data_IF_230556242167
#
_entry.id   IF_230556242167
#
_cell.length_a   1.000
_cell.length_b   1.000
_cell.length_c   1.000
_cell.angle_alpha   90.00
_cell.angle_beta   90.00
_cell.angle_gamma   90.00
#
_symmetry.space_group_name_H-M   'P 1'
#
loop_
_entity.id
_entity.type
_entity.pdbx_description
1 polymer ?
#
# COMPACT_ATOMS: atom_id res chain seq x y z
N UNK A 1 -6.46 -7.06 13.69
CA UNK A 1 -6.90 -7.31 12.77
C UNK A 1 -8.28 -5.95 12.93
N UNK A 2 -8.13 -4.88 11.80
CA UNK A 2 -9.29 -3.94 11.62
C UNK A 2 -10.30 -3.75 10.60
N UNK A 3 -11.49 -3.70 11.04
CA UNK A 3 -13.01 -3.28 10.24
C UNK A 3 -13.15 -2.41 9.86
N UNK A 4 -13.25 -2.12 8.56
CA UNK A 4 -13.94 -0.36 8.77
C UNK A 4 -15.73 -0.91 8.65
N UNK A 5 -15.99 0.16 9.18
CA UNK A 5 -17.58 0.39 9.61
C UNK A 5 -18.20 0.15 8.21
N UNK A 6 -18.07 0.10 7.31
CA UNK A 6 -18.45 -0.12 6.05
C UNK A 6 -18.20 -1.71 5.43
N UNK A 7 -17.45 -2.45 6.10
CA UNK A 7 -17.12 -3.51 5.47
C UNK A 7 -16.33 -3.62 4.27
N UNK A 8 -15.93 -2.40 3.93
CA UNK A 8 -15.25 -2.24 2.82
C UNK A 8 -13.52 -2.39 2.50
N UNK A 9 -13.10 -2.84 3.67
CA UNK A 9 -11.74 -2.69 3.73
C UNK A 9 -11.35 -3.86 5.37
N UNK A 10 -10.45 -4.56 5.02
CA UNK A 10 -10.23 -5.27 5.96
C UNK A 10 -8.60 -5.41 6.13
N UNK A 11 -7.71 -4.78 7.21
CA UNK A 11 -6.52 -4.62 7.42
C UNK A 11 -6.04 -5.82 8.48
N UNK A 12 -4.96 -6.09 8.05
CA UNK A 12 -4.04 -7.19 8.89
C UNK A 12 -2.62 -6.78 8.98
N UNK A 13 -2.53 -6.39 10.16
CA UNK A 13 -1.61 -5.42 11.19
C UNK A 13 -1.07 -6.09 12.59
N UNK A 14 -0.06 -6.28 13.05
CA UNK A 14 0.37 -6.31 14.27
C UNK A 14 1.44 -5.72 14.73
N UNK A 15 1.45 -5.22 16.07
CA UNK A 15 2.42 -4.60 17.02
C UNK A 15 3.79 -4.69 15.97
N UNK A 16 4.41 -5.66 16.35
CA UNK A 16 5.67 -5.83 15.90
C UNK A 16 5.97 -5.51 14.37
N UNK A 17 5.08 -5.79 13.43
CA UNK A 17 4.90 -5.45 12.17
C UNK A 17 5.23 -3.77 11.95
N UNK A 18 4.46 -3.25 13.05
CA UNK A 18 4.80 -1.65 12.87
C UNK A 18 5.01 -1.14 13.67
N UNK A 19 6.56 -1.80 14.12
CA UNK A 19 7.79 -1.60 14.84
C UNK A 19 8.22 -1.62 13.31
N UNK A 20 8.49 -2.65 12.81
CA UNK A 20 9.19 -2.91 11.66
C UNK A 20 9.29 -1.91 10.54
N UNK A 21 8.05 -1.16 10.60
CA UNK A 21 7.85 -0.34 9.42
C UNK A 21 9.09 1.06 10.44
N UNK A 22 9.30 1.18 10.79
CA UNK A 22 9.86 2.48 11.55
C UNK A 22 11.37 2.26 11.17
N UNK A 23 12.05 0.67 10.95
CA UNK A 23 13.26 0.97 10.66
C UNK A 23 13.78 0.60 9.23
N UNK A 24 12.96 1.30 8.29
CA UNK A 24 13.04 1.90 7.00
C UNK A 24 12.52 2.89 6.63
N UNK A 25 12.85 3.65 6.00
CA UNK A 25 13.05 4.76 5.48
C UNK A 25 12.32 4.77 4.11
N UNK A 26 12.46 3.18 3.26
CA UNK A 26 12.15 3.25 2.57
C UNK A 26 10.88 2.18 1.90
N UNK A 27 10.10 2.59 1.51
CA UNK A 27 8.56 2.01 1.64
C UNK A 27 8.45 1.23 0.29
N UNK A 28 7.69 0.13 0.85
CA UNK A 28 7.07 -0.14 -1.09
C UNK A 28 5.76 -0.94 -0.67
N UNK A 29 4.88 -0.32 -1.92
CA UNK A 29 3.61 -1.00 -1.88
C UNK A 29 3.52 -1.40 -2.86
N UNK A 30 2.53 -2.92 -3.01
CA UNK A 30 1.94 -3.55 -3.86
C UNK A 30 0.68 -3.85 -4.19
N UNK A 31 -0.20 -3.63 -5.24
CA UNK A 31 -1.30 -4.08 -5.18
C UNK A 31 -1.89 -4.80 -5.86
N UNK A 32 -2.51 -6.37 -5.61
CA UNK A 32 -2.20 -7.53 -6.27
C UNK A 32 -3.58 -7.82 -6.64
N UNK A 33 -4.05 -8.09 -8.09
CA UNK A 33 -5.72 -8.35 -8.52
C UNK A 33 -6.05 -9.31 -8.57
N UNK A 34 -5.76 -10.44 -8.94
CA UNK A 34 -5.54 -11.93 -9.28
C UNK A 34 -6.27 -12.91 -7.94
N UNK A 35 -5.95 -12.84 -6.73
CA UNK A 35 -5.59 -13.63 -5.60
C UNK A 35 -6.79 -13.62 -4.75
N UNK A 36 -7.90 -12.72 -4.71
CA UNK A 36 -8.72 -11.97 -4.01
C UNK A 36 -10.31 -12.76 -4.02
N UNK A 37 -11.03 -13.10 -3.09
CA UNK A 37 -12.45 -13.80 -3.43
C UNK A 37 -13.05 -12.63 -4.23
N UNK A 38 -14.73 -13.22 -4.78
CA UNK A 38 -15.11 -11.98 -5.74
C UNK A 38 -15.46 -10.79 -4.83
N UNK A 39 -15.77 -10.66 -3.60
CA UNK A 39 -16.71 -9.50 -3.09
C UNK A 39 -15.19 -7.66 -2.64
N UNK A 40 -13.74 -8.19 -3.31
CA UNK A 40 -12.98 -7.33 -2.60
C UNK A 40 -12.17 -7.38 -4.13
N UNK A 41 -11.93 -6.46 -4.57
CA UNK A 41 -10.82 -5.72 -5.65
C UNK A 41 -9.28 -5.81 -5.47
N UNK A 42 -9.06 -5.95 -4.73
CA UNK A 42 -7.59 -6.12 -4.23
C UNK A 42 -7.27 -6.93 -3.25
N UNK A 43 -5.87 -6.89 -3.17
CA UNK A 43 -4.85 -7.11 -1.66
C UNK A 43 -3.78 -6.36 -2.26
N UNK A 44 -4.03 -5.31 -1.24
CA UNK A 44 -3.32 -4.32 -1.23
C UNK A 44 -2.24 -4.28 0.06
N UNK A 45 -0.57 -4.48 0.11
CA UNK A 45 0.18 -4.69 0.73
C UNK A 45 1.21 -3.79 0.79
N UNK A 46 1.71 -3.63 2.20
CA UNK A 46 2.78 -2.83 2.64
C UNK A 46 4.08 -3.43 2.97
N UNK A 47 5.02 -2.98 2.35
CA UNK A 47 6.15 -4.03 2.34
C UNK A 47 7.70 -2.78 2.60
N UNK A 48 8.46 -3.45 3.75
CA UNK A 48 9.64 -2.51 4.14
C UNK A 48 10.73 -3.82 4.09
N UNK A 49 11.71 -3.09 3.41
CA UNK A 49 13.05 -4.73 3.71
C UNK A 49 12.44 -5.79 2.52
N UNK A 50 11.68 -5.66 2.03
CA UNK A 50 11.07 -6.55 0.99
C UNK A 50 10.08 -8.06 1.70
N UNK A 51 9.72 -7.05 3.35
CA UNK A 51 9.22 -7.97 3.90
C UNK A 51 7.51 -7.19 3.93
N UNK A 52 6.64 -8.19 4.04
CA UNK A 52 5.34 -7.76 3.86
C UNK A 52 5.08 -7.84 5.56
N UNK A 53 4.63 -6.22 5.57
CA UNK A 53 4.13 -5.44 7.20
C UNK A 53 2.57 -5.30 7.59
N UNK A 54 2.04 -4.85 6.01
CA UNK A 54 0.70 -5.29 6.12
C UNK A 54 -0.04 -5.40 5.46
N UNK A 55 -1.14 -6.11 5.17
CA UNK A 55 -2.01 -6.76 4.39
C UNK A 55 -3.67 -5.72 4.35
N UNK A 56 -3.88 -5.28 3.08
CA UNK A 56 -5.21 -5.13 3.37
C UNK A 56 -6.16 -5.52 2.11
N UNK A 57 -7.45 -6.14 2.58
CA UNK A 57 -8.05 -6.14 1.50
C UNK A 57 -9.35 -5.56 0.99
N UNK A 58 -9.38 -4.71 0.21
CA UNK A 58 -10.21 -3.79 -0.11
C UNK A 58 -11.23 -3.90 -1.23
N UNK A 59 -12.41 -3.32 -1.19
CA UNK A 59 -13.59 -3.10 -2.29
C UNK A 59 -13.35 -2.14 -3.18
N UNK A 60 -13.09 -1.07 -2.68
CA UNK A 60 -12.00 0.06 -3.85
C UNK A 60 -11.09 -0.02 -4.00
N UNK A 61 -10.60 0.69 -4.80
CA UNK A 61 -9.52 1.71 -4.88
C UNK A 61 -9.36 3.27 -4.94
N UNK A 62 -10.11 3.84 -4.48
CA UNK A 62 -10.53 5.04 -4.37
C UNK A 62 -9.07 5.95 -3.19
N UNK A 63 -9.11 6.92 -3.30
CA UNK A 63 -8.64 7.92 -2.14
C UNK A 63 -8.95 7.81 -0.92
N UNK A 64 -10.53 7.39 -0.41
CA UNK A 64 -10.92 7.26 0.47
C UNK A 64 -10.47 6.35 1.08
N UNK A 65 -10.60 5.23 0.25
CA UNK A 65 -9.97 4.02 0.86
C UNK A 65 -8.68 3.91 1.29
N UNK A 66 -7.61 4.06 0.50
CA UNK A 66 -6.23 4.34 0.37
C UNK A 66 -6.20 5.69 2.15
N UNK A 67 -6.72 6.26 2.03
CA UNK A 67 -6.55 7.54 2.89
C UNK A 67 -7.07 7.25 4.53
N UNK A 68 -8.34 5.98 4.38
CA UNK A 68 -8.58 4.73 5.60
C UNK A 68 -7.26 3.55 6.17
N UNK A 69 -6.96 3.55 5.25
CA UNK A 69 -6.00 2.72 5.43
C UNK A 69 -4.60 3.08 6.04
N UNK A 70 -4.06 4.62 5.82
CA UNK A 70 -3.28 5.20 6.36
C UNK A 70 -3.51 6.00 7.48
N UNK A 71 -4.68 6.43 7.76
CA UNK A 71 -5.07 6.45 9.26
C UNK A 71 -5.30 5.27 9.91
N UNK A 72 -5.70 4.12 9.43
CA UNK A 72 -5.59 3.06 10.64
C UNK A 72 -3.65 2.47 11.18
N UNK A 73 -2.92 3.11 9.88
CA UNK A 73 -1.80 2.49 10.43
C UNK A 73 -1.04 3.76 11.20
N UNK A 74 -1.50 5.02 11.17
CA UNK A 74 -1.24 6.29 11.57
C UNK A 74 -1.21 6.10 13.53
N UNK A 75 -2.78 5.52 13.83
CA UNK A 75 -3.88 4.95 14.83
C UNK A 75 -2.71 4.34 15.33
N UNK A 76 -2.76 3.33 14.84
CA UNK A 76 -2.10 2.12 15.95
C UNK A 76 0.36 2.25 15.40
N UNK A 77 0.48 3.48 14.86
CA UNK A 77 1.77 3.74 15.22
C UNK A 77 1.64 4.49 16.65
N UNK A 78 0.83 5.27 16.56
CA UNK A 78 0.26 6.43 17.60
C UNK A 78 0.30 5.64 19.02
N UNK A 79 -0.80 4.44 19.27
CA UNK A 79 -0.55 3.44 20.22
C UNK A 79 0.79 2.90 20.79
N UNK A 80 2.00 3.03 19.78
CA UNK A 80 2.98 2.67 20.23
C UNK A 80 3.84 3.29 20.49
N UNK A 81 3.59 5.20 19.93
CA UNK A 81 4.60 6.08 20.27
C UNK A 81 5.66 6.31 19.09
N UNK A 82 5.05 5.60 17.94
CA UNK A 82 5.92 5.73 16.91
C UNK A 82 5.29 6.52 15.96
N UNK A 83 6.38 7.26 15.33
CA UNK A 83 6.43 8.18 14.16
C UNK A 83 7.07 7.56 13.03
N UNK A 84 5.87 7.79 12.07
CA UNK A 84 5.24 7.38 10.46
C UNK A 84 6.46 8.26 9.72
N UNK A 85 7.68 8.43 8.89
CA UNK A 85 8.08 9.02 8.49
C UNK A 85 8.94 8.49 7.38
N UNK A 86 8.11 7.97 6.53
CA UNK A 86 9.29 7.53 5.26
C UNK A 86 9.63 8.28 4.30
N UNK A 87 11.15 7.79 3.88
CA UNK A 87 12.03 9.22 2.88
C UNK A 87 11.48 9.01 1.62
N UNK A 88 11.26 7.57 1.12
CA UNK A 88 10.87 7.23 -0.28
C UNK A 88 9.80 6.14 -0.01
N UNK A 89 9.60 6.37 -0.88
CA UNK A 89 7.43 5.46 -1.72
C UNK A 89 7.63 4.77 -3.18
N UNK A 90 8.17 3.94 -3.11
CA UNK A 90 7.72 2.80 -4.55
C UNK A 90 6.79 2.32 -3.97
N UNK A 91 5.73 2.70 -5.43
CA UNK A 91 4.26 2.09 -5.61
C UNK A 91 3.75 2.00 -7.12
N UNK A 92 2.72 1.40 -7.02
CA UNK A 92 1.84 0.76 -8.40
C UNK A 92 1.60 2.67 -9.05
N UNK A 93 1.38 2.44 -10.02
CA UNK A 93 0.81 3.65 -10.69
C UNK A 93 -0.61 3.60 -10.69
N UNK A 94 -1.15 3.72 -9.16
CA UNK A 94 -2.99 3.78 -9.52
C UNK A 94 -2.81 5.30 -8.79
N UNK A 95 -3.95 5.83 -9.51
CA UNK A 95 -3.79 7.45 -9.81
C UNK A 95 -4.27 8.22 -8.26
N UNK A 96 -5.54 6.67 -7.69
CA UNK A 96 -5.29 7.76 -6.32
C UNK A 96 -4.48 7.49 -5.58
N UNK A 97 -3.37 6.59 -5.59
CA UNK A 97 -2.50 5.91 -4.51
C UNK A 97 -1.47 7.03 -4.26
N UNK A 98 -0.94 7.69 -5.42
CA UNK A 98 -0.02 8.75 -5.28
C UNK A 98 -0.04 9.76 -4.34
N UNK A 99 -1.47 10.48 -4.91
CA UNK A 99 -1.60 11.95 -4.20
C UNK A 99 -1.91 11.80 -2.35
N UNK A 100 -2.62 10.38 -2.17
CA UNK A 100 -2.80 10.04 -0.61
C UNK A 100 -1.77 10.00 -0.25
N UNK A 101 -0.73 9.39 -0.60
CA UNK A 101 1.07 8.95 -0.01
C UNK A 101 1.73 10.75 -0.25
N UNK A 102 1.10 11.25 -1.12
CA UNK A 102 1.99 12.97 -0.49
C UNK A 102 0.94 13.52 0.62
N UNK A 103 -0.15 13.45 0.55
CA UNK A 103 -1.03 13.75 1.48
C UNK A 103 -0.71 13.17 3.15
N UNK A 104 -0.23 12.29 3.05
CA UNK A 104 -0.01 11.73 4.31
C UNK A 104 1.60 12.00 4.73
N UNK A 105 2.36 12.23 3.89
CA UNK A 105 3.96 12.25 4.06
C UNK A 105 4.46 13.09 2.80
N UNK A 106 4.15 14.23 3.08
CA UNK A 106 4.18 15.72 1.89
C UNK A 106 6.09 15.65 1.75
N UNK A 107 6.63 15.12 3.01
CA UNK A 107 8.18 15.52 2.19
C UNK A 107 8.87 13.88 1.82
N UNK A 108 7.69 13.10 1.73
CA UNK A 108 8.24 11.47 0.85
C UNK A 108 8.62 11.98 -0.91
N UNK A 109 9.64 11.50 -0.91
CA UNK A 109 9.87 11.22 -2.36
C UNK A 109 9.04 10.06 -3.02
N UNK A 110 7.81 10.62 -4.02
CA UNK A 110 7.18 8.91 -4.60
C UNK A 110 7.89 8.24 -5.44
N UNK A 111 8.06 7.37 -5.87
CA UNK A 111 8.36 6.50 -7.21
C UNK A 111 7.58 5.61 -7.83
N UNK A 112 6.95 5.80 -9.10
CA UNK A 112 7.05 4.40 -9.41
C UNK A 112 7.72 3.33 -9.32
N UNK A 113 7.13 1.90 -9.62
CA UNK A 113 7.94 1.05 -8.98
C UNK A 113 8.37 0.19 -10.62
N UNK A 114 9.31 0.00 -10.57
CA UNK A 114 10.01 -0.20 -11.80
C UNK A 114 10.07 -1.60 -12.54
N UNK A 115 9.75 -2.58 -11.38
CA UNK A 115 9.25 -4.16 -11.60
C UNK A 115 7.67 -4.14 -12.23
N UNK A 116 6.27 -3.07 -11.89
CA UNK A 116 5.09 -3.22 -12.43
C UNK A 116 5.20 -2.44 -13.56
N UNK A 117 5.88 -1.26 -13.87
CA UNK A 117 6.16 -0.86 -15.19
C UNK A 117 6.67 -1.72 -16.15
N UNK A 118 8.00 -3.12 -15.67
CA UNK A 118 8.65 -3.67 -16.76
C UNK A 118 7.72 -4.85 -17.18
N UNK A 119 6.37 -5.08 -15.92
CA UNK A 119 5.43 -6.06 -16.30
C UNK A 119 4.66 -5.43 -17.34
N UNK A 120 3.76 -4.44 -17.01
CA UNK A 120 2.75 -3.62 -17.93
C UNK A 120 3.57 -3.88 -19.26
N UNK A 121 4.81 -3.21 -19.40
CA UNK A 121 5.74 -2.71 -20.78
C UNK A 121 5.62 -4.35 -21.65
N UNK A 122 5.85 -5.57 -20.73
CA UNK A 122 5.94 -6.51 -21.14
C UNK A 122 4.36 -7.40 -21.91
N UNK A 123 3.42 -7.05 -21.10
CA UNK A 123 2.20 -7.56 -21.11
C UNK A 123 1.56 -6.65 -22.63
N UNK A 124 2.24 -5.32 -22.93
CA UNK A 124 1.58 -4.89 -23.77
C UNK A 124 2.70 -4.95 -25.31
N UNK A 125 3.92 -5.82 -24.91
CA UNK A 125 4.79 -6.14 -26.50
C UNK A 125 3.81 -7.33 -26.50
N UNK A 126 3.64 -8.36 -25.99
CA UNK A 126 3.07 -9.57 -25.88
C UNK A 126 1.62 -9.34 -26.61
N UNK A 127 1.10 -8.81 -26.06
CA UNK A 127 -0.39 -8.51 -26.69
C UNK A 127 -0.22 -7.96 -27.94
N UNK A 128 0.56 -7.15 -28.77
CA UNK A 128 0.81 -6.56 -30.02
C UNK A 128 1.61 -7.72 -30.66
N UNK A 129 2.13 -8.92 -30.57
CA UNK A 129 2.92 -9.83 -31.24
C UNK A 129 3.92 -9.48 -31.30
N UNK A 130 4.58 -8.57 -30.30
CA UNK A 130 6.54 -8.05 -30.71
C UNK A 130 7.23 -9.36 -29.96
#
# INVERSE_FOLDING_TARGET
>A
MYHSPTNDILIFVNEAKVELITQSKCWCRDGTFKIVSFWYQQLFTHHVFMLTVVYCLTVWKDLLTYSRIFEVLHSKAEELGIELDPAKFFCNFETALIPTIQDNYPNTWVQGCSFHFCQTVHWQVNRLGL
#
